data_IF_496839207730
#
_entry.id   IF_496839207730
#
_cell.length_a   1.000
_cell.length_b   1.000
_cell.length_c   1.000
_cell.angle_alpha   90.00
_cell.angle_beta   90.00
_cell.angle_gamma   90.00
#
_symmetry.space_group_name_H-M   'P 1'
#
loop_
_entity.id
_entity.type
_entity.pdbx_description
1 polymer ?
#
# COMPACT_ATOMS: atom_id res chain seq x y z
N UNK A 1 -55.31 -31.35 27.25
CA UNK A 1 -53.89 -29.84 27.80
C UNK A 1 -52.82 -30.46 26.84
N UNK A 2 -52.05 -30.52 25.59
CA UNK A 2 -50.80 -30.91 25.16
C UNK A 2 -50.34 -29.44 25.21
N UNK A 3 -49.20 -29.28 25.97
CA UNK A 3 -48.29 -27.94 25.39
C UNK A 3 -47.55 -27.86 24.61
N UNK A 4 -47.74 -27.01 23.88
CA UNK A 4 -46.77 -26.81 22.82
C UNK A 4 -46.02 -25.55 23.08
N UNK A 5 -44.69 -25.75 22.98
CA UNK A 5 -43.41 -25.26 23.11
C UNK A 5 -42.19 -25.22 21.58
N UNK A 6 -43.22 -24.06 20.91
CA UNK A 6 -42.62 -23.94 19.89
C UNK A 6 -41.04 -23.38 20.15
N UNK A 7 -39.81 -23.81 19.55
CA UNK A 7 -38.92 -23.11 19.84
C UNK A 7 -38.61 -21.85 18.57
N UNK A 8 -38.69 -20.96 18.93
CA UNK A 8 -38.21 -19.98 17.94
C UNK A 8 -36.66 -20.23 17.44
N UNK A 9 -36.92 -20.38 15.78
CA UNK A 9 -35.13 -20.50 15.30
C UNK A 9 -35.08 -19.24 14.72
N UNK A 10 -33.70 -18.52 15.48
CA UNK A 10 -32.99 -17.91 15.43
C UNK A 10 -32.74 -17.11 14.40
N UNK A 11 -32.68 -16.05 14.23
CA UNK A 11 -31.83 -15.48 12.31
C UNK A 11 -30.75 -15.78 12.13
N UNK A 12 -29.88 -16.02 12.54
CA UNK A 12 -28.88 -16.96 11.94
C UNK A 12 -28.34 -17.90 10.97
N UNK A 13 -29.31 -18.51 10.49
CA UNK A 13 -29.13 -20.12 9.39
C UNK A 13 -29.45 -19.60 7.94
N UNK A 14 -29.23 -18.25 7.27
CA UNK A 14 -29.80 -17.71 5.92
C UNK A 14 -28.32 -17.71 5.04
N UNK A 15 -27.13 -18.50 5.52
CA UNK A 15 -25.98 -18.75 4.50
C UNK A 15 -26.52 -19.61 3.80
N UNK A 16 -27.15 -19.96 3.14
CA UNK A 16 -27.38 -21.09 2.06
C UNK A 16 -25.54 -21.50 1.48
N UNK A 17 -26.20 -22.89 2.11
CA UNK A 17 -24.69 -23.34 1.28
C UNK A 17 -24.73 -23.45 -0.34
N UNK A 18 -24.02 -22.30 -1.09
CA UNK A 18 -23.79 -22.73 -2.28
C UNK A 18 -22.96 -24.08 -2.82
N UNK A 19 -24.15 -24.80 -3.29
CA UNK A 19 -23.77 -26.46 -3.59
C UNK A 19 -23.01 -25.77 -4.68
N UNK A 20 -21.68 -25.41 -5.10
CA UNK A 20 -21.84 -24.97 -6.23
C UNK A 20 -20.25 -26.20 -6.25
N UNK A 21 -19.02 -25.79 -7.09
CA UNK A 21 -17.74 -26.53 -7.82
C UNK A 21 -17.15 -26.23 -6.81
N UNK A 22 -16.33 -27.22 -5.96
CA UNK A 22 -15.59 -26.97 -4.50
C UNK A 22 -14.12 -26.91 -5.39
N UNK A 23 -13.01 -26.04 -5.16
CA UNK A 23 -12.22 -25.82 -5.43
C UNK A 23 -11.11 -25.75 -3.98
N UNK A 24 -9.31 -26.31 -4.44
CA UNK A 24 -8.66 -26.40 -3.67
C UNK A 24 -7.71 -24.99 -3.71
N UNK A 25 -7.44 -24.04 -2.53
CA UNK A 25 -6.78 -22.98 -3.14
C UNK A 25 -5.75 -22.85 -2.14
N UNK A 26 -4.15 -22.75 -2.56
CA UNK A 26 -3.06 -22.55 -2.01
C UNK A 26 -2.75 -21.13 -1.58
N UNK A 27 -2.28 -20.56 -0.77
CA UNK A 27 -1.45 -19.31 -0.47
C UNK A 27 0.00 -18.94 -0.43
N UNK A 28 0.86 -18.43 -0.56
CA UNK A 28 1.99 -17.95 -0.14
C UNK A 28 2.02 -17.65 1.08
N UNK A 29 3.17 -17.63 1.37
CA UNK A 29 2.83 -17.50 3.14
C UNK A 29 2.65 -16.10 3.56
N UNK A 30 3.42 -15.18 2.49
CA UNK A 30 2.90 -13.72 2.24
C UNK A 30 1.39 -13.49 2.43
N UNK A 31 1.18 -14.07 2.14
CA UNK A 31 -0.86 -13.65 1.69
C UNK A 31 -1.00 -14.29 3.09
N UNK A 32 -1.12 -14.91 4.07
CA UNK A 32 -1.88 -15.77 4.91
C UNK A 32 -2.62 -14.72 5.82
N UNK A 33 -1.65 -13.21 5.97
CA UNK A 33 -2.26 -12.16 6.67
C UNK A 33 -3.18 -11.90 6.17
N UNK A 34 -4.28 -12.25 5.40
CA UNK A 34 -5.54 -11.60 4.75
C UNK A 34 -6.31 -12.99 4.69
N UNK A 35 -6.21 -14.42 4.95
CA UNK A 35 -6.99 -15.20 4.82
C UNK A 35 -6.80 -16.28 6.46
N UNK A 36 -7.56 -15.47 7.09
CA UNK A 36 -7.22 -15.94 8.52
C UNK A 36 -7.87 -17.92 8.87
N UNK A 37 -8.59 -17.85 7.65
CA UNK A 37 -9.43 -19.52 7.20
C UNK A 37 -8.68 -20.66 6.89
N UNK A 38 -7.54 -20.03 5.98
CA UNK A 38 -6.33 -20.81 5.84
C UNK A 38 -6.03 -21.81 7.09
N UNK A 39 -5.82 -22.77 6.78
CA UNK A 39 -5.09 -23.31 7.51
C UNK A 39 -3.30 -23.36 7.59
N UNK A 40 -2.49 -23.69 8.29
CA UNK A 40 -1.51 -23.50 8.97
C UNK A 40 -0.49 -23.56 7.64
N UNK A 41 -1.07 -24.62 6.74
CA UNK A 41 -0.12 -24.95 5.55
C UNK A 41 -0.53 -23.94 4.50
N UNK A 42 -1.20 -22.27 4.57
CA UNK A 42 -1.51 -22.24 3.69
C UNK A 42 -2.88 -22.53 2.53
N UNK A 43 -3.21 -23.75 2.88
CA UNK A 43 -4.75 -24.29 2.25
C UNK A 43 -5.84 -23.92 2.92
N UNK A 44 -7.08 -23.86 1.54
CA UNK A 44 -8.42 -23.62 1.99
C UNK A 44 -9.20 -24.53 1.02
N UNK A 45 -10.14 -25.18 1.15
CA UNK A 45 -11.48 -25.61 0.66
C UNK A 45 -12.69 -24.50 0.31
N UNK A 46 -13.02 -24.09 -0.83
CA UNK A 46 -14.02 -22.91 -0.87
C UNK A 46 -14.88 -23.62 -1.95
N UNK A 47 -16.24 -23.65 -1.93
CA UNK A 47 -17.43 -23.55 -3.11
C UNK A 47 -17.31 -22.39 -3.49
N UNK A 48 -17.13 -22.67 -5.28
CA UNK A 48 -17.59 -21.31 -6.33
C UNK A 48 -18.60 -21.20 -6.41
N UNK A 49 -19.53 -20.37 -7.32
CA UNK A 49 -20.54 -20.43 -7.58
C UNK A 49 -20.73 -20.64 -9.44
N UNK A 50 -19.76 -21.26 -9.97
CA UNK A 50 -19.20 -21.70 -11.26
C UNK A 50 -19.39 -20.70 -12.37
N UNK A 51 -19.51 -19.20 -11.94
CA UNK A 51 -19.74 -18.35 -12.82
C UNK A 51 -18.81 -17.09 -12.53
N UNK A 52 -17.89 -16.93 -11.03
CA UNK A 52 -17.24 -16.00 -10.78
C UNK A 52 -15.70 -16.19 -11.13
N UNK A 53 -15.42 -15.07 -11.29
CA UNK A 53 -13.67 -15.35 -11.76
C UNK A 53 -13.04 -15.65 -10.80
N UNK A 54 -11.65 -16.09 -10.72
CA UNK A 54 -11.15 -16.86 -10.05
C UNK A 54 -10.13 -15.71 -9.14
N UNK A 55 -10.20 -13.97 -9.71
CA UNK A 55 -10.28 -13.05 -8.88
C UNK A 55 -11.24 -13.01 -8.28
N UNK A 56 -12.39 -12.68 -8.38
CA UNK A 56 -13.22 -12.63 -7.19
C UNK A 56 -13.24 -13.42 -6.24
N UNK A 57 -12.95 -14.61 -5.98
CA UNK A 57 -12.98 -15.99 -5.19
C UNK A 57 -11.90 -15.62 -4.35
N UNK A 58 -10.62 -15.42 -5.24
CA UNK A 58 -9.38 -14.68 -4.31
C UNK A 58 -9.67 -13.70 -3.63
N UNK A 59 -10.36 -12.51 -3.71
CA UNK A 59 -10.82 -11.57 -3.19
C UNK A 59 -12.07 -11.68 -1.84
N UNK A 60 -12.63 -12.73 -2.52
CA UNK A 60 -13.63 -13.31 -1.04
C UNK A 60 -13.16 -13.88 -0.37
N UNK A 61 -11.91 -14.33 -0.36
CA UNK A 61 -11.17 -15.34 0.47
C UNK A 61 -10.32 -14.00 1.41
N UNK A 62 -10.35 -12.93 1.07
CA UNK A 62 -9.89 -12.08 1.53
C UNK A 62 -9.08 -11.48 1.21
N UNK A 63 -8.00 -11.86 0.16
CA UNK A 63 -6.98 -11.21 -0.48
C UNK A 63 -7.17 -9.93 -1.46
N UNK A 64 -6.57 -8.63 -1.44
CA UNK A 64 -6.51 -7.87 -2.73
C UNK A 64 -5.86 -8.39 -3.95
N UNK A 65 -6.67 -7.98 -4.94
CA UNK A 65 -5.32 -8.73 -6.09
C UNK A 65 -3.99 -7.69 -5.88
N UNK A 66 -3.96 -6.62 -5.17
CA UNK A 66 -3.35 -5.70 -5.85
C UNK A 66 -1.60 -6.69 -4.80
N UNK A 67 -2.27 -6.95 -4.29
CA UNK A 67 -1.33 -8.44 -3.28
C UNK A 67 -0.79 -9.65 -4.29
N UNK A 68 -1.68 -10.07 -5.20
CA UNK A 68 -1.33 -11.36 -5.77
C UNK A 68 -0.57 -11.01 -6.96
N UNK A 69 0.66 -11.78 -7.34
CA UNK A 69 1.77 -11.80 -8.17
C UNK A 69 1.14 -12.53 -9.28
N UNK A 70 1.15 -13.94 -9.14
CA UNK A 70 0.38 -15.13 -10.08
C UNK A 70 -0.63 -15.99 -9.67
N UNK A 71 -1.59 -16.17 -10.50
CA UNK A 71 -2.47 -17.13 -9.95
C UNK A 71 -2.35 -18.59 -11.06
N UNK A 72 -2.03 -19.42 -10.64
CA UNK A 72 -1.82 -20.64 -11.40
C UNK A 72 -3.51 -21.94 -10.84
N UNK A 73 -3.91 -22.39 -11.92
CA UNK A 73 -4.46 -23.61 -11.94
C UNK A 73 -3.80 -24.62 -12.47
N UNK A 74 -3.84 -25.75 -11.76
CA UNK A 74 -3.16 -26.83 -11.81
C UNK A 74 -1.89 -26.90 -12.10
N UNK A 75 -0.91 -25.83 -11.74
CA UNK A 75 0.66 -25.49 -11.92
C UNK A 75 0.42 -24.42 -13.19
N UNK A 76 -0.49 -24.06 -14.41
CA UNK A 76 -0.51 -23.18 -15.23
C UNK A 76 -0.99 -21.84 -15.18
N UNK A 77 -0.18 -20.92 -15.10
CA UNK A 77 -0.64 -19.37 -14.98
C UNK A 77 -1.93 -19.05 -15.63
N UNK A 78 -2.78 -18.59 -15.38
CA UNK A 78 -4.06 -17.82 -15.42
C UNK A 78 -4.54 -16.68 -15.28
N UNK A 79 -5.06 -15.60 -16.13
CA UNK A 79 -5.27 -14.63 -15.37
C UNK A 79 -6.45 -14.32 -14.54
N UNK A 80 -6.66 -13.01 -13.62
CA UNK A 80 -7.52 -13.06 -12.81
C UNK A 80 -8.91 -13.37 -13.46
N UNK A 81 -9.07 -13.42 -14.74
CA UNK A 81 -10.84 -13.64 -15.02
C UNK A 81 -11.31 -15.05 -15.58
N UNK A 82 -10.27 -15.85 -15.03
CA UNK A 82 -10.48 -17.52 -15.28
C UNK A 82 -11.66 -17.75 -14.15
N UNK A 83 -12.65 -18.54 -14.90
CA UNK A 83 -13.71 -18.92 -13.92
C UNK A 83 -13.11 -20.71 -13.61
N UNK A 84 -13.23 -20.98 -12.51
CA UNK A 84 -12.30 -21.94 -11.73
C UNK A 84 -13.33 -23.31 -12.07
N UNK A 85 -12.79 -24.34 -12.35
CA UNK A 85 -13.66 -25.55 -12.14
C UNK A 85 -13.83 -26.56 -11.28
N UNK A 86 -14.91 -27.40 -11.37
CA UNK A 86 -14.77 -28.33 -10.01
C UNK A 86 -13.77 -29.47 -9.56
N UNK A 87 -12.40 -29.13 -8.23
CA UNK A 87 -11.58 -30.07 -8.28
C UNK A 87 -10.13 -29.58 -8.75
N UNK A 88 -10.45 -28.32 -9.19
CA UNK A 88 -9.14 -27.28 -9.83
C UNK A 88 -8.36 -27.53 -7.91
N UNK A 89 -7.00 -27.29 -8.64
CA UNK A 89 -6.22 -26.93 -7.69
C UNK A 89 -5.71 -25.52 -7.67
N UNK A 90 -6.14 -24.53 -6.91
CA UNK A 90 -5.18 -22.93 -7.50
C UNK A 90 -4.39 -22.67 -6.35
N UNK A 91 -3.07 -22.37 -7.11
CA UNK A 91 -2.20 -21.38 -6.20
C UNK A 91 -2.11 -19.80 -6.64
N UNK A 92 -2.11 -19.18 -5.43
CA UNK A 92 -2.16 -17.74 -5.41
C UNK A 92 -0.93 -17.23 -4.67
N UNK A 93 -0.03 -17.04 -5.66
CA UNK A 93 1.35 -16.27 -5.52
C UNK A 93 1.42 -14.77 -4.81
N UNK A 94 1.95 -14.50 -4.08
CA UNK A 94 2.52 -12.69 -4.16
C UNK A 94 3.05 -12.31 -4.84
N UNK A 95 2.99 -11.08 -4.79
CA UNK A 95 3.71 -10.26 -5.66
C UNK A 95 4.96 -10.19 -5.56
N UNK A 96 6.21 -9.99 -6.39
CA UNK A 96 7.63 -10.82 -6.31
C UNK A 96 8.06 -9.23 -6.21
N UNK A 97 9.22 -9.34 -5.48
CA UNK A 97 10.04 -7.72 -5.18
C UNK A 97 11.43 -7.91 -6.21
N UNK A 98 11.74 -6.75 -6.40
CA UNK A 98 10.84 -5.67 -6.45
C UNK A 98 9.47 -5.55 -7.65
N UNK A 99 8.88 -5.25 -7.12
CA UNK A 99 7.67 -5.18 -8.11
C UNK A 99 7.42 -3.99 -8.34
N UNK A 100 7.30 -4.52 -10.20
CA UNK A 100 7.31 -3.99 -11.46
C UNK A 100 6.12 -3.09 -11.54
N UNK A 101 5.88 -1.72 -11.45
CA UNK A 101 5.12 -1.14 -11.67
C UNK A 101 4.94 -0.33 -13.20
N UNK A 102 3.38 -0.38 -13.70
CA UNK A 102 3.90 0.55 -15.54
C UNK A 102 4.29 1.81 -15.15
N UNK A 103 4.88 2.38 -16.43
CA UNK A 103 5.13 3.98 -15.99
C UNK A 103 5.98 4.22 -15.36
N UNK A 104 6.72 5.57 -15.32
CA UNK A 104 7.88 6.26 -14.78
C UNK A 104 7.96 7.78 -14.80
N UNK A 105 7.80 8.47 -13.86
CA UNK A 105 9.06 7.57 -12.60
C UNK A 105 7.61 7.40 -11.51
N UNK A 106 8.01 6.39 -10.87
CA UNK A 106 7.02 5.82 -9.77
C UNK A 106 6.55 6.77 -8.66
N UNK A 107 5.56 6.87 -8.53
CA UNK A 107 4.63 8.01 -7.46
C UNK A 107 3.55 7.31 -6.85
N UNK A 108 3.78 7.82 -5.62
CA UNK A 108 2.65 7.05 -4.51
C UNK A 108 1.50 8.10 -4.00
N UNK A 109 0.23 7.36 -3.58
CA UNK A 109 -0.41 8.38 -3.15
C UNK A 109 -0.41 6.91 -1.47
N UNK A 110 -0.91 7.75 -0.70
CA UNK A 110 -1.37 7.36 0.95
C UNK A 110 -2.61 7.74 0.96
N UNK A 111 -2.81 6.80 1.84
CA UNK A 111 -4.16 6.33 2.67
C UNK A 111 -3.73 7.49 4.17
N UNK A 112 -4.80 8.02 4.86
CA UNK A 112 -4.62 9.34 5.42
C UNK A 112 -3.64 8.87 6.80
N UNK A 113 -3.76 7.20 7.61
CA UNK A 113 -2.92 7.18 8.37
C UNK A 113 -1.35 6.59 8.18
N UNK A 114 -1.40 6.93 6.61
CA UNK A 114 0.38 6.95 6.59
C UNK A 114 1.16 8.17 6.35
N UNK A 115 0.83 9.62 6.96
CA UNK A 115 1.70 10.64 6.94
C UNK A 115 2.59 10.32 7.38
N UNK A 116 3.13 9.99 8.56
CA UNK A 116 4.96 10.10 8.80
C UNK A 116 5.79 9.19 7.60
N UNK A 117 5.17 7.99 6.72
CA UNK A 117 5.52 7.24 5.58
C UNK A 117 5.71 8.65 4.42
N UNK A 118 4.78 9.48 3.97
CA UNK A 118 4.27 10.14 3.14
C UNK A 118 5.55 11.09 3.40
N UNK A 119 6.00 11.49 4.51
CA UNK A 119 6.72 12.57 5.02
C UNK A 119 8.37 12.03 4.71
N UNK A 120 8.57 10.53 5.41
CA UNK A 120 9.83 10.14 4.92
C UNK A 120 10.10 9.89 3.74
N UNK A 121 9.26 9.10 2.56
CA UNK A 121 9.10 9.38 1.53
C UNK A 121 9.52 10.30 0.44
N UNK A 122 9.05 11.39 1.37
CA UNK A 122 9.22 12.87 0.26
C UNK A 122 10.78 13.92 0.91
N UNK A 123 11.20 12.96 1.85
CA UNK A 123 12.61 13.57 2.66
C UNK A 123 13.56 12.51 1.59
N UNK A 124 13.30 11.31 1.29
CA UNK A 124 13.95 10.05 0.02
C UNK A 124 14.28 11.28 -1.40
N UNK A 125 12.98 12.10 -1.54
CA UNK A 125 13.00 13.03 -2.68
C UNK A 125 11.94 11.68 -3.33
N UNK A 126 11.19 10.80 -3.22
CA UNK A 126 9.98 9.94 -3.87
C UNK A 126 8.72 11.16 -3.78
N UNK A 127 8.34 10.82 -5.22
CA UNK A 127 6.72 11.67 -5.14
C UNK A 127 6.01 11.21 -4.65
N UNK A 128 5.08 11.74 -3.86
CA UNK A 128 4.46 10.74 -2.81
C UNK A 128 3.34 12.16 -2.30
N UNK A 129 1.94 11.82 -3.18
CA UNK A 129 0.43 12.61 -2.85
C UNK A 129 0.59 11.76 -1.16
N UNK A 130 -0.44 12.82 -0.44
CA UNK A 130 -1.45 12.23 1.04
C UNK A 130 -2.03 13.74 0.71
N UNK A 131 -3.30 12.70 1.79
CA UNK A 131 -4.15 13.73 1.74
C UNK A 131 -4.19 12.99 3.79
N UNK A 132 -4.25 15.06 4.36
CA UNK A 132 -4.24 15.04 5.94
C UNK A 132 -5.81 14.58 6.15
N UNK A 133 -6.87 14.75 5.54
CA UNK A 133 -8.11 14.62 6.06
C UNK A 133 -8.41 12.93 5.07
N UNK A 134 -9.60 12.81 5.43
CA UNK A 134 -10.10 11.38 4.69
C UNK A 134 -11.54 12.04 4.14
N UNK A 135 -10.76 11.58 2.76
CA UNK A 135 -11.46 11.53 1.38
C UNK A 135 -12.60 10.67 0.66
N UNK A 136 -12.38 10.13 1.51
CA UNK A 136 -12.87 8.08 0.91
C UNK A 136 -12.85 7.28 0.44
N UNK A 137 -12.83 5.93 0.21
CA UNK A 137 -12.24 5.37 -0.56
C UNK A 137 -12.27 5.33 -2.13
N UNK A 138 -13.60 5.59 -2.71
CA UNK A 138 -13.90 6.27 -4.09
C UNK A 138 -12.89 7.30 -4.31
N UNK A 139 -13.09 8.44 -3.54
CA UNK A 139 -11.80 9.95 -4.38
C UNK A 139 -10.61 9.12 -3.79
N UNK A 140 -9.86 8.18 -3.40
CA UNK A 140 -8.41 8.25 -3.16
C UNK A 140 -8.31 7.25 -4.58
N UNK A 141 -8.87 6.48 -5.01
CA UNK A 141 -8.77 5.07 -6.04
C UNK A 141 -9.52 5.56 -7.34
N UNK A 142 -9.93 6.68 -7.54
CA UNK A 142 -10.24 7.68 -9.11
C UNK A 142 -9.01 8.80 -8.85
N UNK A 143 -8.42 9.18 -7.87
CA UNK A 143 -6.87 9.85 -7.58
C UNK A 143 -6.19 9.04 -8.21
N UNK A 144 -5.85 7.63 -7.46
CA UNK A 144 -4.97 6.80 -8.01
C UNK A 144 -4.85 6.69 -9.54
N UNK A 145 -5.92 6.28 -10.46
CA UNK A 145 -6.40 6.26 -11.60
C UNK A 145 -6.00 7.27 -12.75
N UNK A 146 -6.05 8.71 -12.07
CA UNK A 146 -6.12 9.99 -12.61
C UNK A 146 -4.34 10.58 -12.69
N UNK A 147 -3.83 10.23 -11.40
CA UNK A 147 -2.51 10.76 -11.51
C UNK A 147 -1.77 9.54 -11.60
N UNK A 148 -2.09 8.52 -12.33
CA UNK A 148 -0.89 7.11 -12.08
C UNK A 148 -0.31 6.59 -11.08
N UNK A 149 -0.91 6.87 -9.51
CA UNK A 149 0.06 6.63 -8.66
C UNK A 149 -0.03 5.53 -8.20
N UNK A 150 0.70 4.63 -7.14
CA UNK A 150 0.42 3.57 -6.61
C UNK A 150 -0.17 3.64 -4.90
N UNK A 151 -1.26 3.16 -4.70
CA UNK A 151 -1.89 3.61 -3.71
C UNK A 151 -1.54 2.56 -2.46
N UNK A 152 -1.24 3.13 -1.26
CA UNK A 152 -0.41 2.55 0.33
C UNK A 152 -1.56 3.13 0.66
N UNK A 153 -1.67 1.34 1.22
CA UNK A 153 -2.96 1.56 2.22
C UNK A 153 -2.62 0.68 3.36
N UNK A 154 -3.23 0.71 4.29
CA UNK A 154 -3.59 -0.46 5.58
C UNK A 154 -4.97 -0.93 5.60
N UNK A 155 -5.81 -0.49 5.05
CA UNK A 155 -7.57 -0.86 4.46
C UNK A 155 -7.65 -1.91 2.98
N UNK A 156 -7.78 -2.74 3.53
CA UNK A 156 -7.93 -4.04 2.51
C UNK A 156 -9.20 -3.63 1.46
N UNK A 157 -10.36 -3.20 1.93
CA UNK A 157 -10.72 -2.78 1.24
C UNK A 157 -10.82 -1.55 -0.47
N UNK A 158 -10.22 -0.54 0.56
CA UNK A 158 -9.37 0.38 -0.71
C UNK A 158 -8.64 -0.28 -1.61
N UNK A 159 -7.79 -1.63 -1.19
CA UNK A 159 -7.44 -2.32 -1.86
C UNK A 159 -7.78 -3.08 -3.01
N UNK A 160 -8.86 -3.15 -2.48
CA UNK A 160 -9.84 -4.32 -4.12
C UNK A 160 -10.67 -3.40 -4.69
N UNK A 161 -10.48 -2.05 -5.13
CA UNK A 161 -11.23 -1.39 -5.78
C UNK A 161 -11.17 -1.31 -7.42
N UNK A 162 -11.24 -1.77 -8.05
CA UNK A 162 -11.08 -2.03 -9.46
C UNK A 162 -10.78 -0.74 -10.00
N UNK A 163 -11.03 0.68 -9.68
CA UNK A 163 -10.91 1.83 -9.88
C UNK A 163 -9.18 1.74 -9.91
N UNK A 164 -8.42 1.69 -8.69
CA UNK A 164 -6.71 1.57 -8.53
C UNK A 164 -6.13 1.03 -9.77
N UNK A 165 -5.17 2.22 -9.92
CA UNK A 165 -3.99 1.82 -11.41
C UNK A 165 -3.14 0.60 -10.61
N UNK A 166 -2.71 0.85 -9.06
CA UNK A 166 -1.65 -0.35 -8.76
C UNK A 166 -2.29 0.50 -7.25
N UNK A 167 -1.57 -0.81 -6.49
CA UNK A 167 -1.56 -0.75 -5.08
C UNK A 167 -0.77 -1.49 -4.22
N UNK A 168 -0.60 -1.37 -2.96
CA UNK A 168 0.44 -2.73 -2.24
C UNK A 168 -0.37 -2.18 -0.47
N UNK A 169 -0.52 -3.40 0.33
CA UNK A 169 -0.89 -3.20 1.73
C UNK A 169 0.38 -3.05 2.39
N UNK A 170 0.23 -2.06 3.18
CA UNK A 170 1.64 -1.37 4.28
C UNK A 170 1.50 -2.72 5.34
N UNK A 171 2.23 -3.41 5.53
CA UNK A 171 1.86 -4.59 6.86
C UNK A 171 2.04 -3.65 7.97
N UNK A 172 3.15 -3.28 8.40
CA UNK A 172 3.25 -2.98 9.53
C UNK A 172 3.12 -1.63 10.11
N UNK A 173 2.72 -1.13 11.56
CA UNK A 173 2.42 0.21 11.86
C UNK A 173 3.14 1.04 12.61
N UNK A 174 4.58 0.68 12.43
CA UNK A 174 5.88 1.36 12.66
C UNK A 174 6.47 1.98 11.56
N UNK A 175 6.70 3.46 11.40
CA UNK A 175 7.29 3.43 10.18
C UNK A 175 8.35 3.80 9.34
N UNK A 176 9.18 2.86 10.56
CA UNK A 176 10.44 2.65 9.64
C UNK A 176 10.24 1.20 9.12
N UNK A 177 9.68 -0.01 9.36
CA UNK A 177 9.02 -0.56 8.71
C UNK A 177 8.69 -1.46 8.04
N UNK A 178 7.17 0.61 7.52
CA UNK A 178 6.51 0.87 6.65
C UNK A 178 7.50 0.98 5.64
N UNK A 179 8.57 2.30 5.87
CA UNK A 179 9.32 2.76 4.95
C UNK A 179 9.98 1.71 4.01
N UNK A 180 10.87 0.77 5.01
CA UNK A 180 11.60 0.05 4.58
C UNK A 180 10.92 -0.74 3.66
N UNK A 181 10.14 -2.10 3.92
CA UNK A 181 8.84 -2.10 3.46
C UNK A 181 8.39 -1.68 1.83
N UNK A 182 8.56 -0.45 1.71
CA UNK A 182 8.01 0.41 0.39
C UNK A 182 9.52 0.55 -0.58
N UNK A 183 10.72 0.70 0.10
CA UNK A 183 12.10 0.75 -0.23
C UNK A 183 12.31 -0.18 -0.95
N UNK A 184 12.26 -1.59 -0.25
CA UNK A 184 12.43 -2.98 -0.66
C UNK A 184 10.96 -3.62 -1.95
N UNK A 185 9.68 -3.01 -1.50
CA UNK A 185 8.85 -3.87 -2.95
C UNK A 185 9.15 -3.33 -4.02
N UNK A 186 9.32 -1.53 -3.99
CA UNK A 186 9.50 -0.63 -5.05
C UNK A 186 10.74 -0.32 -5.71
N UNK A 187 11.48 0.10 -4.97
CA UNK A 187 13.51 0.31 -5.10
C UNK A 187 13.26 1.45 -6.22
N UNK A 188 12.11 2.89 -5.64
CA UNK A 188 11.87 3.68 -6.10
C UNK A 188 13.60 4.58 -6.36
N UNK A 189 13.23 5.69 -7.37
CA UNK A 189 14.71 6.32 -7.46
C UNK A 189 14.81 7.53 -6.17
N UNK A 190 16.00 7.57 -5.11
CA UNK A 190 16.39 7.87 -4.08
C UNK A 190 17.07 9.24 -4.49
N UNK A 191 16.33 10.70 -4.45
CA UNK A 191 16.88 12.29 -4.61
C UNK A 191 16.99 12.62 -3.30
N UNK A 192 17.55 12.27 -1.90
CA UNK A 192 16.97 13.11 -1.12
C UNK A 192 16.81 14.42 -0.85
N UNK A 193 16.41 15.32 -0.20
CA UNK A 193 16.26 16.54 0.09
C UNK A 193 16.30 17.62 -1.06
N UNK A 194 15.35 16.71 -2.26
CA UNK A 194 14.58 17.51 -3.06
C UNK A 194 13.57 18.33 -3.52
N UNK A 195 12.17 17.20 -2.25
CA UNK A 195 11.32 17.85 -1.87
C UNK A 195 10.87 18.23 -1.13
N UNK A 196 9.88 18.91 -0.57
CA UNK A 196 9.44 19.69 0.66
C UNK A 196 8.62 18.59 1.29
N UNK A 197 8.65 18.15 2.26
CA UNK A 197 8.26 17.08 3.35
C UNK A 197 6.58 17.37 3.56
N UNK A 198 6.49 18.88 3.50
CA UNK A 198 5.29 19.14 4.01
C UNK A 198 4.20 18.76 2.83
N UNK A 199 4.65 19.52 1.59
CA UNK A 199 3.11 19.24 0.64
C UNK A 199 3.62 18.37 -0.81
N UNK A 200 4.84 17.91 -0.38
CA UNK A 200 5.52 17.05 -1.66
C UNK A 200 6.05 18.14 -3.10
N UNK A 201 6.07 19.24 -2.92
CA UNK A 201 6.75 20.57 -4.01
C UNK A 201 7.98 20.17 -4.09
N UNK A 202 8.74 20.64 -4.92
CA UNK A 202 10.03 20.62 -5.38
C UNK A 202 10.64 21.92 -4.78
N UNK A 203 11.73 21.34 -3.65
CA UNK A 203 12.80 22.16 -3.17
C UNK A 203 13.70 23.07 -4.14
N UNK A 204 13.99 24.76 -3.92
CA UNK A 204 14.74 25.28 -4.39
C UNK A 204 15.84 25.30 -3.67
N UNK A 205 16.99 26.24 -3.98
CA UNK A 205 18.02 26.98 -3.01
C UNK A 205 17.40 28.29 -2.99
N UNK A 206 17.41 28.74 -1.79
CA UNK A 206 16.67 30.37 -1.45
C UNK A 206 18.06 30.86 -0.56
N UNK A 207 18.17 32.03 -0.66
CA UNK A 207 18.70 33.04 -0.09
C UNK A 207 18.31 33.45 1.25
N UNK A 208 19.48 33.79 2.30
CA UNK A 208 18.90 33.66 3.97
C UNK A 208 17.71 35.15 3.51
N UNK A 209 17.89 36.15 2.78
CA UNK A 209 16.70 37.16 2.68
C UNK A 209 15.28 36.56 2.34
N UNK A 210 15.33 35.40 1.29
CA UNK A 210 14.12 35.29 0.85
C UNK A 210 13.53 34.67 2.33
N UNK A 211 14.09 34.04 3.19
CA UNK A 211 13.01 32.98 4.07
C UNK A 211 13.33 33.81 5.55
N UNK A 212 13.88 34.85 5.36
CA UNK A 212 13.99 35.49 6.54
C UNK A 212 12.69 35.61 7.44
N UNK A 213 11.64 35.69 7.24
CA UNK A 213 10.69 36.15 7.93
C UNK A 213 10.32 34.56 8.45
N UNK A 214 10.70 33.54 7.86
CA UNK A 214 10.40 32.49 8.27
C UNK A 214 11.38 32.05 9.76
N UNK A 215 12.58 32.70 9.91
CA UNK A 215 13.59 32.42 10.14
C UNK A 215 13.43 33.14 11.75
N UNK A 216 13.53 31.90 12.95
CA UNK A 216 14.15 32.50 14.33
C UNK A 216 15.54 32.91 14.15
N UNK A 217 15.46 34.54 15.70
CA UNK A 217 17.11 35.46 15.60
C UNK A 217 18.19 34.67 15.33
N UNK A 218 18.10 32.87 16.33
CA UNK A 218 19.03 32.25 16.57
C UNK A 218 19.36 31.39 15.05
N UNK A 219 18.71 31.26 14.04
CA UNK A 219 18.79 30.44 12.95
C UNK A 219 18.93 31.45 12.07
N UNK A 220 18.77 32.69 11.92
CA UNK A 220 19.24 33.42 11.06
C UNK A 220 21.00 33.88 11.58
N UNK A 221 21.06 33.60 12.69
CA UNK A 221 22.84 33.74 12.84
C UNK A 221 23.38 32.64 12.67
N UNK A 222 23.24 31.43 12.50
CA UNK A 222 23.68 30.02 12.78
C UNK A 222 23.83 29.46 11.23
N UNK A 223 23.24 29.68 10.38
CA UNK A 223 22.96 28.99 9.13
C UNK A 223 22.95 29.76 7.73
N UNK A 224 23.56 29.46 6.84
CA UNK A 224 23.61 29.98 5.85
C UNK A 224 23.02 29.43 4.12
N UNK A 225 22.62 27.85 4.32
CA UNK A 225 21.84 27.18 3.35
C UNK A 225 20.96 26.98 3.73
N UNK A 226 19.86 27.35 2.82
CA UNK A 226 18.35 27.21 2.84
C UNK A 226 18.15 26.40 1.50
N UNK A 227 16.87 26.07 1.39
CA UNK A 227 15.94 25.85 0.86
C UNK A 227 14.82 26.23 0.78
N UNK A 228 13.85 26.52 0.02
CA UNK A 228 12.43 26.79 0.26
C UNK A 228 11.25 25.77 -0.97
N UNK A 229 10.59 25.78 -0.68
CA UNK A 229 9.16 24.96 -1.87
C UNK A 229 8.60 25.66 -2.36
N UNK A 230 8.73 25.47 -3.75
CA UNK A 230 8.24 26.25 -4.80
C UNK A 230 6.67 26.40 -4.63
N UNK A 231 6.30 25.40 -3.86
CA UNK A 231 4.76 25.52 -4.17
C UNK A 231 3.84 26.16 -2.63
N UNK A 232 4.52 25.60 -1.30
CA UNK A 232 4.17 26.09 -0.31
C UNK A 232 4.86 27.47 0.37
N UNK A 233 6.00 27.74 -0.04
CA UNK A 233 6.86 28.38 0.31
C UNK A 233 7.54 28.26 1.72
N UNK A 234 7.49 27.43 2.54
CA UNK A 234 8.27 26.53 3.60
C UNK A 234 9.53 26.40 3.21
N UNK A 235 10.64 26.90 4.23
CA UNK A 235 11.78 27.09 4.56
C UNK A 235 12.13 25.88 5.05
N UNK A 236 13.24 25.22 4.59
CA UNK A 236 14.33 24.19 5.16
C UNK A 236 15.77 24.67 5.51
N UNK A 237 16.16 24.49 6.07
CA UNK A 237 17.64 24.59 6.77
C UNK A 237 18.30 22.94 7.27
N UNK A 238 19.75 23.29 7.61
CA UNK A 238 20.33 22.42 8.36
C UNK A 238 20.19 22.37 9.96
N UNK A 239 18.90 22.23 10.25
CA UNK A 239 18.79 22.75 12.05
C UNK A 239 18.94 21.48 13.13
N UNK A 240 18.43 21.43 14.54
CA UNK A 240 18.48 21.04 15.53
C UNK A 240 18.39 19.46 15.36
N UNK A 241 17.25 19.01 14.32
CA UNK A 241 16.20 17.53 13.30
C UNK A 241 17.13 17.29 12.27
N UNK A 242 18.20 17.54 12.11
CA UNK A 242 18.81 17.31 10.36
C UNK A 242 19.72 15.99 11.23
N UNK A 243 20.62 15.86 11.79
CA UNK A 243 20.88 14.61 12.22
C UNK A 243 19.93 13.22 12.23
N UNK A 244 19.09 13.24 12.68
CA UNK A 244 17.87 12.30 13.03
C UNK A 244 17.11 12.25 11.21
N UNK A 245 17.43 12.59 11.00
CA UNK A 245 16.46 12.93 9.48
C UNK A 245 17.40 12.16 8.95
N UNK A 246 19.22 12.74 8.89
CA UNK A 246 20.31 12.21 8.00
C UNK A 246 20.61 10.94 8.25
N UNK A 247 20.42 10.08 9.21
CA UNK A 247 20.35 8.71 9.75
C UNK A 247 19.41 8.02 9.24
N UNK A 248 17.68 8.23 8.71
CA UNK A 248 17.22 7.97 7.63
C UNK A 248 17.32 7.71 6.20
N UNK A 249 18.02 9.16 5.77
CA UNK A 249 18.31 9.17 4.54
C UNK A 249 19.81 8.31 4.19
N UNK A 250 20.75 8.05 5.38
CA UNK A 250 21.87 7.12 5.67
C UNK A 250 21.42 5.80 5.22
N UNK A 251 20.53 5.16 6.24
CA UNK A 251 19.83 4.14 6.15
C UNK A 251 19.29 3.41 5.00
N UNK A 252 18.93 4.37 4.08
CA UNK A 252 17.81 3.90 3.06
C UNK A 252 18.95 4.19 1.79
N UNK A 253 20.29 5.11 1.55
CA UNK A 253 20.90 4.67 0.25
C UNK A 253 21.49 3.51 1.03
N UNK A 254 22.21 3.06 2.12
CA UNK A 254 23.18 2.36 2.01
C UNK A 254 22.44 0.85 1.46
N UNK A 255 21.21 0.49 2.04
CA UNK A 255 20.74 -0.50 1.55
C UNK A 255 20.15 -0.62 -0.14
N UNK A 256 19.60 0.43 -0.67
CA UNK A 256 19.56 0.60 -1.90
C UNK A 256 20.73 -0.19 -2.95
N UNK A 257 22.42 0.61 -2.26
CA UNK A 257 23.44 -0.04 -2.66
C UNK A 257 23.66 -1.06 -2.47
N UNK A 258 23.18 -2.16 -1.88
CA UNK A 258 23.76 -3.41 -1.47
C UNK A 258 22.78 -4.37 -2.12
N UNK A 259 21.51 -4.07 -3.05
CA UNK A 259 21.14 -4.61 -3.57
C UNK A 259 20.35 -4.74 -5.04
N UNK A 260 21.46 -3.65 -5.26
CA UNK A 260 21.95 -3.12 -7.20
C UNK A 260 23.27 -3.87 -7.87
#
# INVERSE_FOLDING_TARGET
MPDGTGRARGPHDILGRVNGPEIHVEFAPELLLFVPQARPTGTTKTATDGVSSLGHVVESLGVPLTEVGALLVDGREVLAGHVPAAGESVTVRAVAHPQRVPGSPLRFLLDVHLGTLARRLRLLGVDTAYEATDIGDPALAARSAAEKRVMLSRDRGLLRRRELWAGAFVYSTRPDEQLQYVLDRFRPELRPWTRCTACNGLLREATKEQVADQLKGGTHRTYDVFAQCGECGRAYWRGAHHEQLEAIVERALSRNAQDG
#
